data_IF_415006249195
#
_entry.id   IF_415006249195
#
_cell.length_a   1.000
_cell.length_b   1.000
_cell.length_c   1.000
_cell.angle_alpha   90.00
_cell.angle_beta   90.00
_cell.angle_gamma   90.00
#
_symmetry.space_group_name_H-M   'P 1'
#
loop_
_entity.id
_entity.type
_entity.pdbx_description
1 polymer ?
#
# COMPACT_ATOMS: atom_id res chain seq x y z
N UNK A 1 -11.52 -6.23 17.11
CA UNK A 1 -11.86 -6.60 15.77
C UNK A 1 -11.34 -5.25 14.47
N UNK A 2 -12.30 -4.00 14.96
CA UNK A 2 -12.36 -2.71 13.74
C UNK A 2 -11.33 -2.06 14.40
N UNK A 3 -10.92 -2.01 15.36
CA UNK A 3 -10.00 -1.36 16.37
C UNK A 3 -8.44 -1.71 16.21
N UNK A 4 -8.60 -3.05 15.84
CA UNK A 4 -7.53 -3.82 15.77
C UNK A 4 -6.93 -3.65 14.00
N UNK A 5 -7.85 -3.68 12.92
CA UNK A 5 -7.56 -3.13 11.96
C UNK A 5 -6.97 -1.85 11.48
N UNK A 6 -7.50 -1.12 12.47
CA UNK A 6 -7.68 0.55 12.65
C UNK A 6 -6.07 0.96 12.87
N UNK A 7 -5.30 0.45 14.25
CA UNK A 7 -3.85 -0.01 15.00
C UNK A 7 -3.23 -0.25 13.83
N UNK A 8 -3.35 -1.59 13.47
CA UNK A 8 -2.80 -2.38 11.95
C UNK A 8 -2.45 -1.10 10.97
N UNK A 9 -3.46 -0.60 10.31
CA UNK A 9 -3.19 0.07 9.10
C UNK A 9 -2.45 2.31 9.90
N UNK A 10 -2.40 2.15 10.60
CA UNK A 10 -2.03 3.83 11.34
C UNK A 10 -0.16 2.94 11.34
N UNK A 11 -0.22 1.66 11.90
CA UNK A 11 1.26 1.39 12.14
C UNK A 11 2.08 0.68 10.83
N UNK A 12 1.05 0.28 10.24
CA UNK A 12 1.68 0.10 8.75
C UNK A 12 1.81 1.37 7.91
N UNK A 13 1.35 2.57 7.74
CA UNK A 13 1.61 3.98 7.06
C UNK A 13 2.80 4.31 7.98
N UNK A 14 3.50 4.29 9.12
CA UNK A 14 4.12 4.69 10.02
C UNK A 14 5.79 4.12 9.18
N UNK A 15 5.17 2.54 9.16
CA UNK A 15 6.54 1.85 8.85
C UNK A 15 6.90 2.31 7.54
N UNK A 16 5.60 2.77 6.37
CA UNK A 16 6.00 2.69 4.71
C UNK A 16 6.53 3.98 5.02
N UNK A 17 6.62 5.12 5.72
CA UNK A 17 6.74 6.24 5.60
C UNK A 17 7.94 6.29 6.15
N UNK A 18 8.63 5.93 7.03
CA UNK A 18 10.31 5.53 7.44
C UNK A 18 10.83 5.05 6.68
N UNK A 19 10.02 3.92 6.27
CA UNK A 19 11.15 3.31 4.92
C UNK A 19 11.25 3.87 3.53
N UNK A 20 10.59 5.06 3.42
CA UNK A 20 10.96 5.58 2.42
C UNK A 20 11.71 6.68 2.41
N UNK A 21 11.93 7.35 4.25
CA UNK A 21 12.86 8.41 4.57
C UNK A 21 14.30 7.68 4.11
N UNK A 22 14.46 6.25 4.22
CA UNK A 22 15.88 5.11 4.33
C UNK A 22 16.16 4.52 2.44
N UNK A 23 14.94 5.62 1.62
CA UNK A 23 15.41 4.63 0.15
C UNK A 23 14.82 3.34 0.10
N UNK A 24 13.53 2.99 0.66
CA UNK A 24 13.02 1.34 0.68
C UNK A 24 12.03 1.86 -0.42
N UNK A 25 11.56 0.58 -0.99
CA UNK A 25 10.10 0.46 -1.18
C UNK A 25 9.50 -0.13 -0.63
N UNK A 26 7.92 -0.31 -0.19
CA UNK A 26 7.47 -0.80 0.44
C UNK A 26 5.95 -1.09 0.19
N UNK A 27 5.90 -2.21 0.18
CA UNK A 27 4.20 -2.43 -0.64
C UNK A 27 3.14 -2.99 0.81
N UNK A 28 2.01 -2.36 0.59
CA UNK A 28 0.99 -3.08 1.66
C UNK A 28 0.29 -4.26 1.10
N UNK A 29 -0.36 -5.07 1.69
CA UNK A 29 -1.25 -5.72 1.01
C UNK A 29 -1.56 -6.73 2.16
N UNK A 30 -3.23 -6.78 1.66
CA UNK A 30 -4.09 -8.25 2.51
C UNK A 30 -4.37 -9.04 1.48
N UNK A 31 -4.11 -9.79 0.31
CA UNK A 31 -4.27 -10.65 -0.75
C UNK A 31 -3.15 -11.54 0.05
N UNK A 32 -3.87 -12.19 1.16
CA UNK A 32 -2.50 -13.37 1.20
C UNK A 32 -3.69 -14.30 2.17
N UNK A 33 -2.89 -15.87 2.17
CA UNK A 33 -3.54 -16.78 2.54
C UNK A 33 -3.21 -16.89 4.12
N UNK A 34 -4.00 -16.33 5.27
CA UNK A 34 -3.37 -16.33 6.67
C UNK A 34 -2.74 -17.18 7.06
N UNK A 35 -3.98 -19.05 6.70
CA UNK A 35 -2.83 -20.00 7.29
C UNK A 35 -1.69 -20.13 6.38
N UNK A 36 -1.25 -20.34 5.51
CA UNK A 36 -0.09 -20.34 4.90
C UNK A 36 0.92 -19.44 5.77
N UNK A 37 0.50 -17.93 5.89
CA UNK A 37 1.07 -17.53 6.46
C UNK A 37 1.73 -17.35 7.76
N UNK A 38 0.95 -18.27 8.99
CA UNK A 38 0.73 -18.81 10.02
C UNK A 38 1.73 -19.70 9.93
N UNK A 39 1.51 -20.86 9.22
CA UNK A 39 2.73 -22.01 9.15
C UNK A 39 4.17 -21.58 8.36
N UNK A 40 4.24 -20.65 7.74
CA UNK A 40 5.71 -20.35 7.16
C UNK A 40 6.29 -19.49 8.37
N UNK A 41 5.58 -18.80 9.22
CA UNK A 41 5.91 -17.54 9.93
C UNK A 41 6.28 -18.28 11.62
N UNK A 42 5.63 -19.36 11.70
CA UNK A 42 5.48 -20.40 13.09
C UNK A 42 4.33 -19.43 14.18
N UNK A 43 3.44 -18.31 13.12
CA UNK A 43 2.25 -17.19 14.36
C UNK A 43 1.98 -18.40 14.88
N UNK A 44 1.58 -17.93 16.13
CA UNK A 44 0.35 -19.09 17.13
C UNK A 44 -1.20 -18.64 16.65
N UNK A 45 -1.90 -20.13 17.39
CA UNK A 45 -3.65 -19.26 16.77
C UNK A 45 -3.90 -18.47 17.32
N UNK A 46 -3.38 -17.49 18.11
CA UNK A 46 -4.00 -16.79 19.11
C UNK A 46 -3.73 -15.03 18.54
N UNK A 47 -2.88 -14.84 17.77
CA UNK A 47 -2.50 -13.91 17.11
C UNK A 47 -3.15 -14.18 15.19
N UNK A 48 -3.37 -12.80 14.97
CA UNK A 48 -4.15 -13.49 13.29
C UNK A 48 -3.75 -11.70 12.75
N UNK A 49 -2.76 -12.39 11.26
CA UNK A 49 -2.10 -11.83 10.29
C UNK A 49 -2.99 -10.54 9.86
N UNK A 50 -2.89 -9.41 10.52
CA UNK A 50 -4.15 -8.51 9.46
C UNK A 50 -3.31 -8.19 8.12
N UNK A 51 -2.61 -7.58 7.33
CA UNK A 51 -1.85 -7.04 6.67
C UNK A 51 -0.57 -7.60 6.36
N UNK A 52 0.54 -7.73 5.45
CA UNK A 52 1.59 -7.62 4.91
C UNK A 52 2.86 -6.85 4.60
N UNK A 53 3.68 -6.30 4.79
CA UNK A 53 4.45 -5.13 4.26
C UNK A 53 5.63 -5.63 3.85
N UNK A 54 5.76 -5.48 2.38
CA UNK A 54 7.13 -6.42 1.63
C UNK A 54 7.71 -4.95 1.97
N UNK A 55 9.22 -4.91 2.22
CA UNK A 55 10.20 -4.06 2.20
C UNK A 55 11.36 -4.06 1.40
N UNK A 56 11.32 -3.72 0.28
CA UNK A 56 12.93 -4.20 -0.23
C UNK A 56 13.17 -2.96 -0.91
N UNK A 57 14.40 -2.78 -1.55
CA UNK A 57 14.93 -1.79 -2.74
C UNK A 57 14.07 -1.62 -3.94
N UNK A 58 13.64 -0.74 -4.40
CA UNK A 58 13.23 -0.05 -5.67
C UNK A 58 13.81 -0.63 -6.64
N UNK A 59 12.82 -1.50 -7.45
CA UNK A 59 14.11 -1.73 -8.74
C UNK A 59 12.61 -0.99 -9.98
N UNK A 60 11.67 -0.99 -9.84
CA UNK A 60 10.52 -0.23 -10.82
C UNK A 60 10.91 1.56 -10.42
N UNK A 61 10.79 2.01 -11.91
CA UNK A 61 10.61 3.54 -11.83
C UNK A 61 8.61 3.63 -11.80
N UNK A 62 8.54 4.71 -10.98
CA UNK A 62 7.27 4.80 -10.72
C UNK A 62 6.83 5.96 -10.80
N UNK A 63 5.43 6.25 -11.43
CA UNK A 63 5.22 7.80 -11.54
C UNK A 63 3.74 8.08 -11.16
N UNK A 64 3.45 8.80 -10.27
CA UNK A 64 2.11 9.35 -9.79
C UNK A 64 1.79 10.20 -10.82
N UNK A 65 0.35 10.14 -11.33
CA UNK A 65 -0.20 10.79 -12.12
C UNK A 65 -1.82 11.43 -11.35
N UNK A 66 -2.36 12.96 -12.52
CA UNK A 66 -3.23 13.20 -11.89
C UNK A 66 -4.31 11.86 -12.98
N UNK A 67 -5.58 11.51 -12.56
CA UNK A 67 -6.33 10.72 -13.02
C UNK A 67 -6.94 11.87 -14.15
N UNK A 68 -6.98 10.95 -15.35
CA UNK A 68 -7.72 11.37 -16.67
C UNK A 68 -9.54 11.55 -16.96
N UNK A 69 -9.64 12.23 -17.94
CA UNK A 69 -11.59 12.35 -18.09
C UNK A 69 -11.83 11.35 -17.65
N UNK A 70 -11.66 9.67 -17.73
CA UNK A 70 -12.12 8.82 -17.59
C UNK A 70 -12.58 8.66 -15.93
N UNK A 71 -12.12 9.55 -15.05
CA UNK A 71 -11.76 8.91 -13.82
C UNK A 71 -10.93 7.55 -13.28
N UNK A 72 -10.24 7.09 -13.69
CA UNK A 72 -10.14 6.04 -13.44
C UNK A 72 -8.09 5.93 -12.85
N UNK A 73 -8.80 5.11 -11.43
CA UNK A 73 -7.89 4.85 -10.75
C UNK A 73 -7.00 3.64 -10.63
N UNK A 74 -7.20 3.02 -11.40
CA UNK A 74 -6.21 1.81 -11.93
C UNK A 74 -4.88 2.15 -12.58
N UNK A 75 -3.65 1.28 -11.80
CA UNK A 75 -2.74 1.54 -12.34
C UNK A 75 -1.99 0.97 -13.31
N UNK A 76 -1.08 1.08 -13.84
CA UNK A 76 -0.86 0.24 -15.24
C UNK A 76 0.84 0.21 -15.40
N UNK A 77 1.39 -0.27 -16.52
CA UNK A 77 2.33 -0.27 -17.02
C UNK A 77 2.75 -0.27 -18.53
N UNK A 78 3.52 0.84 -18.56
CA UNK A 78 3.95 1.23 -20.31
C UNK A 78 5.01 -0.17 -21.02
N UNK A 79 5.01 0.30 -21.94
CA UNK A 79 6.24 -0.36 -23.20
C UNK A 79 7.43 -0.42 -22.14
N UNK A 80 7.82 0.89 -21.64
CA UNK A 80 9.54 0.60 -20.89
C UNK A 80 9.52 0.29 -19.44
N UNK A 81 8.30 -0.44 -19.10
CA UNK A 81 8.65 -0.78 -17.74
C UNK A 81 7.67 0.25 -16.93
N UNK A 82 7.90 1.40 -17.09
CA UNK A 82 7.06 1.99 -16.09
C UNK A 82 6.15 2.30 -15.47
N UNK A 83 5.87 1.94 -14.36
CA UNK A 83 4.05 1.66 -13.43
C UNK A 83 3.83 3.35 -12.88
N UNK A 84 2.83 3.52 -13.80
CA UNK A 84 2.18 4.97 -13.93
C UNK A 84 0.45 4.92 -12.69
N UNK A 85 0.58 5.26 -11.62
CA UNK A 85 -0.13 5.28 -10.55
C UNK A 85 -1.40 6.64 -10.85
N UNK A 86 -2.23 6.61 -11.23
CA UNK A 86 -3.81 7.61 -11.11
C UNK A 86 -4.22 7.97 -9.82
N UNK A 87 -3.88 8.89 -9.12
CA UNK A 87 -4.35 9.59 -8.58
C UNK A 87 -5.17 10.82 -8.58
N UNK A 88 -6.44 10.95 -8.11
CA UNK A 88 -7.35 12.26 -7.78
C UNK A 88 -6.43 13.40 -6.95
N UNK A 89 -6.82 14.61 -7.65
CA UNK A 89 -5.80 15.86 -7.51
C UNK A 89 -6.69 16.12 -5.75
N UNK A 90 -5.99 16.62 -5.18
CA UNK A 90 -6.68 17.08 -3.60
C UNK A 90 -7.78 17.72 -3.66
N UNK A 91 -8.06 18.71 -4.78
CA UNK A 91 -9.24 19.70 -4.43
C UNK A 91 -10.71 18.57 -4.74
N UNK A 92 -10.55 17.49 -5.24
CA UNK A 92 -11.18 16.49 -5.76
C UNK A 92 -11.72 15.73 -4.40
N UNK A 93 -10.50 15.46 -3.34
CA UNK A 93 -11.13 15.07 -2.24
C UNK A 93 -11.54 15.91 -0.95
N UNK A 94 -11.47 16.57 -0.99
CA UNK A 94 -12.21 17.55 0.31
C UNK A 94 -13.34 18.18 -0.36
N UNK A 95 -14.10 17.88 0.69
CA UNK A 95 -15.72 18.21 0.70
C UNK A 95 -16.22 19.82 0.76
N UNK A 96 -15.18 19.95 1.87
CA UNK A 96 -15.41 21.54 2.62
C UNK A 96 -14.35 22.36 2.28
N UNK A 97 -14.37 23.28 1.51
CA UNK A 97 -13.29 24.18 0.81
C UNK A 97 -13.65 25.29 1.61
N UNK A 98 -13.18 25.89 2.73
CA UNK A 98 -13.03 27.45 2.99
C UNK A 98 -11.86 27.99 2.45
#
# INVERSE_FOLDING_TARGET
AKLNAIDAGIAAQTIQLAAYTRDLGCCIFLSFDPRKIREVLGIPENLEPLLVLALGFQKEVRRVETVGADGSVKYWRDAQGVHHVPKRPLEDLLIIKK
#
